data_IF_917767934386
#
_entry.id   IF_917767934386
#
_cell.length_a   1.000
_cell.length_b   1.000
_cell.length_c   1.000
_cell.angle_alpha   90.00
_cell.angle_beta   90.00
_cell.angle_gamma   90.00
#
_symmetry.space_group_name_H-M   'P 1'
#
loop_
_entity.id
_entity.type
_entity.pdbx_description
1 polymer ?
#
# COMPACT_ATOMS: atom_id res chain seq x y z
N UNK A 1 12.66 10.21 2.53
CA UNK A 1 12.10 9.99 3.58
C UNK A 1 11.84 8.77 4.14
N UNK A 2 12.38 8.35 5.01
CA UNK A 2 12.71 6.72 5.38
C UNK A 2 11.87 6.81 6.92
N UNK A 3 10.30 5.83 6.79
CA UNK A 3 10.01 5.79 7.82
C UNK A 3 10.20 4.84 8.93
N UNK A 4 10.10 4.88 10.55
CA UNK A 4 10.75 3.77 11.54
C UNK A 4 9.98 4.13 12.13
N UNK A 5 9.43 2.62 13.37
CA UNK A 5 9.53 3.22 14.29
C UNK A 5 10.15 3.84 15.42
N UNK A 6 9.61 4.47 16.36
CA UNK A 6 10.71 5.40 17.09
C UNK A 6 11.28 4.90 18.17
N UNK A 7 11.02 3.53 18.58
CA UNK A 7 12.03 2.65 19.46
C UNK A 7 13.44 1.85 18.73
N UNK A 8 13.39 2.42 17.24
CA UNK A 8 14.19 1.49 15.82
C UNK A 8 15.22 2.60 16.15
N UNK A 9 16.54 1.92 16.38
CA UNK A 9 17.61 2.46 16.03
C UNK A 9 17.71 2.96 14.18
N UNK A 10 17.78 3.93 13.66
CA UNK A 10 18.29 3.99 12.11
C UNK A 10 19.91 3.57 12.10
N UNK A 11 20.39 2.68 11.04
CA UNK A 11 21.58 2.51 10.64
C UNK A 11 22.31 3.92 10.39
N UNK A 12 23.89 3.86 11.02
CA UNK A 12 24.03 5.10 10.37
C UNK A 12 24.14 5.22 9.18
N UNK A 13 24.26 4.21 8.25
CA UNK A 13 24.83 4.43 6.42
C UNK A 13 23.43 5.19 6.19
N UNK A 14 21.96 4.67 6.45
CA UNK A 14 21.01 5.51 6.08
C UNK A 14 21.10 7.08 6.38
N UNK A 15 20.98 7.20 7.70
CA UNK A 15 21.64 8.74 8.11
C UNK A 15 22.40 9.74 7.84
N UNK A 16 23.50 8.93 6.89
CA UNK A 16 24.45 9.56 6.19
C UNK A 16 23.88 9.72 4.73
N UNK A 17 22.97 9.60 3.85
CA UNK A 17 22.40 9.51 2.94
C UNK A 17 21.66 10.45 2.73
N UNK A 18 21.13 11.80 3.63
CA UNK A 18 20.54 12.65 3.68
C UNK A 18 19.09 12.76 3.37
N UNK A 19 19.44 11.17 3.36
CA UNK A 19 17.37 11.17 3.68
C UNK A 19 16.92 11.54 5.35
N UNK A 20 15.70 12.04 4.87
CA UNK A 20 14.63 12.57 6.20
C UNK A 20 14.21 11.11 6.64
N UNK A 21 14.51 11.20 8.11
CA UNK A 21 14.49 10.14 9.18
C UNK A 21 12.89 10.64 9.86
N UNK A 22 11.69 9.73 10.02
CA UNK A 22 10.28 9.95 10.34
C UNK A 22 9.81 9.42 11.60
N UNK A 23 10.21 9.39 12.50
CA UNK A 23 9.92 8.14 13.62
C UNK A 23 8.00 8.51 13.56
N UNK A 24 8.02 7.07 13.64
CA UNK A 24 6.37 7.01 13.25
C UNK A 24 6.36 6.02 14.53
N UNK A 25 4.79 6.40 15.19
CA UNK A 25 4.37 5.32 16.32
C UNK A 25 3.85 3.89 15.73
N UNK A 26 3.71 2.77 16.34
CA UNK A 26 3.13 1.56 15.69
C UNK A 26 1.61 1.69 16.03
N UNK A 27 0.97 0.88 15.17
CA UNK A 27 -0.32 0.66 15.60
C UNK A 27 -0.57 -0.72 14.68
N UNK A 28 -1.83 -1.11 14.71
CA UNK A 28 -2.00 -2.73 14.43
C UNK A 28 -1.31 -3.61 13.15
N UNK A 29 -0.40 -3.82 12.76
CA UNK A 29 0.47 -4.93 11.79
C UNK A 29 1.45 -4.03 11.31
N UNK A 30 1.92 -2.76 12.00
CA UNK A 30 2.75 -2.17 11.97
C UNK A 30 3.47 -0.55 12.26
N UNK A 31 3.76 0.48 11.41
CA UNK A 31 3.85 1.42 11.67
C UNK A 31 2.25 2.26 11.37
N UNK A 32 2.08 3.26 12.18
CA UNK A 32 0.87 3.82 12.01
C UNK A 32 0.61 4.66 10.50
N UNK A 33 -0.37 4.57 10.20
CA UNK A 33 -0.63 4.68 8.77
C UNK A 33 -0.94 5.88 8.32
N UNK A 34 -2.09 6.32 9.57
CA UNK A 34 -3.10 7.50 9.46
C UNK A 34 -1.83 8.60 10.00
N UNK A 35 -0.74 8.65 10.96
CA UNK A 35 0.05 9.27 11.52
C UNK A 35 0.67 9.79 9.81
N UNK A 36 1.27 8.69 9.29
CA UNK A 36 2.21 9.14 8.08
C UNK A 36 1.01 9.99 6.75
N UNK A 37 -0.64 9.60 6.59
CA UNK A 37 -1.08 10.44 6.12
C UNK A 37 -0.98 11.83 6.68
N UNK A 38 -1.20 12.15 7.70
CA UNK A 38 -1.17 13.45 8.40
C UNK A 38 -0.30 14.14 8.25
N UNK A 39 1.48 13.41 7.71
CA UNK A 39 2.50 14.18 8.36
C UNK A 39 2.56 14.52 6.39
N UNK A 40 2.03 13.69 5.62
CA UNK A 40 1.91 14.14 4.17
C UNK A 40 1.32 15.36 3.42
N UNK A 41 0.02 14.80 4.05
CA UNK A 41 -0.68 15.88 4.15
C UNK A 41 0.00 17.59 4.74
N UNK A 42 0.21 17.54 4.99
CA UNK A 42 1.23 18.85 6.45
C UNK A 42 2.02 19.10 5.00
N UNK A 43 2.83 18.62 4.09
CA UNK A 43 3.68 18.80 3.46
C UNK A 43 2.91 18.57 1.75
N UNK A 44 1.56 19.00 2.44
CA UNK A 44 0.88 19.36 0.67
C UNK A 44 0.73 18.34 -0.05
N UNK A 45 1.41 17.37 -0.01
CA UNK A 45 1.42 16.02 -0.64
C UNK A 45 -0.38 15.43 -1.21
N UNK A 46 -1.17 16.30 -1.75
CA UNK A 46 -2.13 15.58 -2.30
C UNK A 46 -3.01 14.83 -3.06
N UNK A 47 -1.64 13.67 -3.58
CA UNK A 47 -2.18 12.42 -4.05
C UNK A 47 -0.92 11.93 -4.26
N UNK A 48 -0.93 10.33 -3.48
CA UNK A 48 0.06 9.25 -3.20
C UNK A 48 -0.02 8.42 -3.89
N UNK A 49 0.93 7.77 -4.90
CA UNK A 49 0.86 6.48 -5.73
C UNK A 49 1.53 5.26 -4.69
N UNK A 50 1.08 5.08 -4.25
CA UNK A 50 1.73 3.51 -3.79
C UNK A 50 1.89 2.10 -4.42
N UNK A 51 3.41 2.27 -4.48
CA UNK A 51 3.88 0.86 -4.98
C UNK A 51 4.73 0.17 -4.23
N UNK A 52 3.84 -1.10 -3.36
CA UNK A 52 4.46 -2.03 -2.59
C UNK A 52 4.27 -3.31 -2.90
N UNK A 53 4.27 -4.16 -1.57
CA UNK A 53 4.27 -5.48 -1.56
C UNK A 53 2.79 -5.52 -0.83
N UNK A 54 2.27 -7.02 -0.39
CA UNK A 54 0.92 -7.07 -0.28
C UNK A 54 0.85 -6.52 0.96
N UNK A 55 1.61 -6.70 2.23
CA UNK A 55 1.53 -6.29 3.58
C UNK A 55 1.05 -5.11 3.66
N UNK A 56 1.59 -3.85 2.45
CA UNK A 56 1.56 -2.35 3.13
C UNK A 56 0.46 -2.17 2.34
N UNK A 57 0.27 -2.61 1.21
CA UNK A 57 -0.95 -2.68 0.12
C UNK A 57 -2.30 -2.82 0.77
N UNK A 58 -1.95 -4.38 1.59
CA UNK A 58 -3.43 -4.33 2.17
C UNK A 58 -3.46 -4.34 3.71
N UNK A 59 -2.53 -3.54 4.42
CA UNK A 59 -2.45 -2.50 5.38
C UNK A 59 -3.34 -0.93 5.25
N UNK A 60 -2.80 -0.85 4.03
CA UNK A 60 -3.77 0.60 3.73
C UNK A 60 -5.41 0.42 3.47
N UNK A 61 -5.22 -0.98 2.13
CA UNK A 61 -7.01 -0.87 2.11
C UNK A 61 -7.76 -1.05 3.46
N UNK A 62 -7.19 -2.12 4.52
CA UNK A 62 -7.87 -2.37 5.59
C UNK A 62 -8.22 -1.22 6.47
N UNK A 63 -7.15 0.04 6.16
CA UNK A 63 -7.38 0.89 7.22
C UNK A 63 -8.43 2.08 6.48
N UNK A 64 -8.67 1.87 5.22
CA UNK A 64 -9.62 2.92 4.48
C UNK A 64 -9.27 4.00 3.62
N UNK A 65 -7.44 3.66 3.94
CA UNK A 65 -6.90 4.89 3.33
C UNK A 65 -6.37 4.59 1.89
N UNK A 66 -7.14 3.40 1.31
CA UNK A 66 -6.65 3.74 -0.83
C UNK A 66 -8.75 3.94 -1.47
N UNK A 67 -8.49 5.34 -1.80
CA UNK A 67 -9.45 5.90 -2.73
C UNK A 67 -9.18 4.91 -3.94
N UNK A 68 -8.22 4.90 -4.53
CA UNK A 68 -8.00 4.06 -5.66
C UNK A 68 -7.31 2.93 -5.94
N UNK A 69 -7.37 1.92 -6.59
CA UNK A 69 -6.36 0.66 -7.09
C UNK A 69 -6.03 0.45 -8.70
N UNK A 70 -5.25 0.72 -8.49
CA UNK A 70 -4.55 0.43 -10.29
C UNK A 70 -3.76 -0.29 -10.58
N UNK A 71 -4.41 -1.55 -10.97
CA UNK A 71 -4.11 -2.87 -11.33
C UNK A 71 -3.62 -3.30 -12.80
N UNK A 72 -2.27 -3.94 -12.87
CA UNK A 72 -2.25 -4.35 -14.22
C UNK A 72 -2.12 -5.93 -13.84
N UNK A 73 -2.58 -6.32 -14.67
CA UNK A 73 -2.55 -7.75 -15.01
C UNK A 73 -1.91 -8.29 -16.06
N UNK A 74 -0.63 -9.32 -15.73
CA UNK A 74 -0.08 -9.76 -17.12
C UNK A 74 -0.77 -11.50 -17.61
N UNK A 75 -0.56 -11.76 -18.87
CA UNK A 75 -1.29 -12.80 -19.35
C UNK A 75 -0.08 -14.62 -19.01
N UNK A 76 0.18 -13.92 -17.59
CA UNK A 76 1.09 -15.30 -16.92
C UNK A 76 0.38 -15.92 -15.91
N UNK A 77 0.62 -17.42 -15.16
CA UNK A 77 0.08 -17.97 -14.44
C UNK A 77 1.44 -17.97 -13.54
N UNK A 78 1.16 -17.81 -12.31
CA UNK A 78 2.45 -17.77 -11.13
C UNK A 78 2.01 -19.23 -10.30
N UNK A 79 2.80 -19.88 -9.28
CA UNK A 79 2.24 -20.38 -8.68
C UNK A 79 1.45 -20.28 -7.52
N UNK A 80 0.41 -21.47 -6.79
CA UNK A 80 -0.13 -21.33 -5.74
C UNK A 80 0.32 -19.94 -4.40
N UNK A 81 1.70 -20.52 -4.66
CA UNK A 81 2.49 -19.94 -3.24
C UNK A 81 3.15 -18.64 -3.60
N UNK A 82 2.98 -18.12 -4.80
CA UNK A 82 3.68 -16.53 -5.07
C UNK A 82 2.88 -15.46 -4.24
N UNK A 83 3.44 -14.56 -4.21
CA UNK A 83 2.65 -13.41 -3.58
C UNK A 83 1.35 -12.82 -3.46
N UNK A 84 0.33 -12.84 -2.72
CA UNK A 84 -0.59 -12.37 -3.06
C UNK A 84 -0.42 -10.47 -3.55
N UNK A 85 -1.24 -10.31 -4.61
CA UNK A 85 -1.80 -8.55 -4.88
C UNK A 85 -1.76 -8.06 -3.30
N UNK A 86 -2.88 -8.77 -2.55
CA UNK A 86 -3.08 -7.82 -1.28
C UNK A 86 -3.02 -8.79 0.10
N UNK A 87 -2.42 -8.63 1.07
CA UNK A 87 -2.00 -9.47 2.15
C UNK A 87 -3.74 -9.04 3.14
N UNK A 88 -5.06 -9.69 2.94
CA UNK A 88 -6.38 -9.54 3.63
C UNK A 88 -6.38 -10.48 4.69
N UNK A 89 -6.75 -10.41 5.53
CA UNK A 89 -7.42 -11.61 6.60
C UNK A 89 -8.87 -11.74 6.57
N UNK A 90 -9.53 -12.00 5.46
CA UNK A 90 -10.72 -12.18 4.84
C UNK A 90 -11.02 -13.69 4.89
N UNK A 91 -11.64 -14.25 6.01
CA UNK A 91 -12.07 -15.99 6.04
C UNK A 91 -13.49 -16.01 5.65
N UNK A 92 -14.19 -15.42 5.74
CA UNK A 92 -15.61 -15.48 5.27
C UNK A 92 -15.75 -14.75 4.13
N UNK A 93 -16.70 -15.35 2.55
CA UNK A 93 -17.40 -14.82 1.81
C UNK A 93 -17.75 -13.27 2.08
N UNK A 94 -18.65 -13.19 3.25
CA UNK A 94 -19.05 -11.96 3.68
C UNK A 94 -18.09 -10.82 3.69
N UNK A 95 -17.10 -11.23 3.72
CA UNK A 95 -15.76 -9.92 4.45
C UNK A 95 -14.68 -9.58 3.47
N UNK A 96 -15.91 -9.92 1.70
CA UNK A 96 -15.17 -9.07 0.55
C UNK A 96 -14.96 -8.16 0.56
N UNK A 97 -13.96 -7.29 0.29
CA UNK A 97 -13.80 -5.98 -0.14
C UNK A 97 -14.66 -5.54 -1.67
N UNK A 98 -16.16 -4.88 -1.90
CA UNK A 98 -16.54 -4.81 -3.25
C UNK A 98 -15.81 -3.39 -3.25
N UNK A 99 -15.47 -3.62 -5.03
CA UNK A 99 -14.48 -2.92 -5.87
C UNK A 99 -15.83 -2.56 -7.04
N UNK A 100 -15.35 -1.33 -7.07
CA UNK A 100 -16.02 -0.49 -8.60
C UNK A 100 -15.23 -0.27 -9.78
N UNK A 101 -15.13 -1.16 -10.52
CA UNK A 101 -14.15 -0.47 -11.98
C UNK A 101 -14.82 0.47 -12.56
N UNK A 102 -13.75 1.19 -12.59
CA UNK A 102 -13.47 3.04 -13.13
C UNK A 102 -13.59 2.62 -14.33
N UNK A 103 -12.39 2.27 -15.00
CA UNK A 103 -11.08 2.02 -16.15
C UNK A 103 -11.01 0.61 -16.23
N UNK A 104 -10.83 -0.07 -17.25
CA UNK A 104 -10.42 -0.98 -18.08
C UNK A 104 -9.84 -0.77 -19.58
N UNK A 105 -8.58 -1.25 -19.76
CA UNK A 105 -7.84 -1.44 -20.91
C UNK A 105 -6.37 -2.05 -21.08
N UNK A 106 -6.31 -2.35 -22.39
CA UNK A 106 -4.94 -2.96 -23.06
C UNK A 106 -4.10 -1.97 -22.44
N UNK A 107 -2.91 -2.58 -21.95
CA UNK A 107 -1.64 -1.84 -22.30
C UNK A 107 -0.59 -2.86 -22.63
N UNK A 108 0.40 -2.84 -23.76
CA UNK A 108 0.77 -3.53 -24.70
C UNK A 108 -0.04 -4.95 -24.78
N UNK A 109 0.66 -5.98 -24.01
CA UNK A 109 0.11 -7.50 -23.86
C UNK A 109 -1.13 -7.67 -22.30
N UNK A 110 -0.96 -6.53 -21.66
CA UNK A 110 -1.66 -6.53 -20.29
C UNK A 110 -2.74 -5.93 -20.38
N UNK A 111 -3.11 -6.30 -19.58
CA UNK A 111 -4.63 -5.51 -18.75
C UNK A 111 -4.53 -4.52 -17.33
N UNK A 112 -5.05 -3.18 -18.03
CA UNK A 112 -4.95 -2.07 -17.00
C UNK A 112 -6.41 -2.44 -16.30
N UNK A 113 -6.59 -2.18 -15.26
CA UNK A 113 -7.81 -1.51 -14.54
C UNK A 113 -7.83 -0.77 -13.50
N UNK A 114 -8.81 0.35 -13.69
CA UNK A 114 -8.65 0.96 -12.46
C UNK A 114 -9.76 0.80 -11.36
N UNK A 115 -10.32 0.46 -10.11
CA UNK A 115 -11.04 0.09 -9.53
C UNK A 115 -10.86 1.03 -8.21
N UNK A 116 -12.31 1.34 -7.10
CA UNK A 116 -12.40 1.85 -6.36
C UNK A 116 -13.47 0.98 -5.23
N UNK A 117 -12.68 0.91 -3.89
CA UNK A 117 -13.62 0.30 -2.87
C UNK A 117 -14.62 0.69 -2.74
N UNK A 118 -16.08 -0.27 -2.99
CA UNK A 118 -17.45 0.48 -2.45
C UNK A 118 -18.21 0.74 -1.18
#
# INVERSE_FOLDING_TARGET
LVCHAGDVQVPAALASTGAELLPLGLAAGGLDLHQLMGVLAARQCNEILVESGPRLAGALLQQGLVDELIVYMAPALLGSRANPLLDLPLDHMADKVELQIVDLRKVGQDWRFTARPA
#
